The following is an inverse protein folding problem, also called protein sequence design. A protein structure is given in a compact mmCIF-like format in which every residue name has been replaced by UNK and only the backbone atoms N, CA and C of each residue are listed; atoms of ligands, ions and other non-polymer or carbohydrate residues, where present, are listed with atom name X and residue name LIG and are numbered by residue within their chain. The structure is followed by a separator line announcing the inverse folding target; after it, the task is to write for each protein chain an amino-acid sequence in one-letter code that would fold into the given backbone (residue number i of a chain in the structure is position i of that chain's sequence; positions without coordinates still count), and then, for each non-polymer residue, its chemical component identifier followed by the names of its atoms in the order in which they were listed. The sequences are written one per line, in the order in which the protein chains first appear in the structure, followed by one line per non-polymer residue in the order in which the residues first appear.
data_IF_339618065594
#
_entry.id   IF_339618065594
#
_cell.length_a   1.000
_cell.length_b   1.000
_cell.length_c   1.000
_cell.angle_alpha   90.00
_cell.angle_beta   90.00
_cell.angle_gamma   90.00
#
_symmetry.space_group_name_H-M   'P 1'
#
loop_
_entity.id
_entity.type
_entity.pdbx_description
1 polymer ?
#
# COMPACT_ATOMS: atom_id res chain seq x y z
N UNK A 1 -17.37 -14.75 10.67
CA UNK A 1 -17.51 -14.04 9.38
C UNK A 1 -17.25 -12.91 10.63
N UNK A 2 -16.51 -11.42 10.52
CA UNK A 2 -17.04 -10.42 11.82
C UNK A 2 -18.27 -9.74 11.53
N UNK A 3 -19.39 -9.48 12.49
CA UNK A 3 -20.33 -9.31 12.27
C UNK A 3 -20.40 -7.48 12.31
N UNK A 4 -19.35 -6.95 12.75
CA UNK A 4 -19.01 -5.29 13.10
C UNK A 4 -19.35 -4.58 11.38
N UNK A 5 -19.24 -5.11 10.55
CA UNK A 5 -18.81 -4.50 9.01
C UNK A 5 -20.24 -4.71 8.58
N UNK A 6 -21.49 -4.45 9.20
CA UNK A 6 -23.08 -4.06 9.34
C UNK A 6 -23.47 -2.67 9.60
N UNK A 7 -22.83 -1.46 9.08
CA UNK A 7 -23.08 -0.43 8.95
C UNK A 7 -23.66 -0.31 7.93
N UNK A 8 -24.77 0.75 7.38
CA UNK A 8 -26.09 1.11 6.40
C UNK A 8 -25.17 1.60 5.43
N UNK A 9 -24.03 1.45 4.80
CA UNK A 9 -23.59 2.24 3.96
C UNK A 9 -22.66 1.87 2.45
N UNK A 10 -23.62 2.14 1.55
CA UNK A 10 -23.31 1.64 0.10
C UNK A 10 -21.94 1.97 -0.17
N UNK A 11 -21.00 2.59 0.49
CA UNK A 11 -19.02 2.53 0.55
C UNK A 11 -18.80 1.67 0.64
N UNK A 12 -19.19 0.24 1.57
CA UNK A 12 -18.26 -0.47 1.33
C UNK A 12 -17.74 -1.44 -0.01
N UNK A 13 -18.19 -1.05 -1.04
CA UNK A 13 -17.41 -2.00 -2.25
C UNK A 13 -16.14 -0.85 -2.34
N UNK A 14 -16.18 0.77 -2.10
CA UNK A 14 -15.32 1.62 -2.84
C UNK A 14 -13.99 1.67 -1.62
N UNK A 15 -14.61 1.51 -0.29
CA UNK A 15 -13.76 1.06 1.07
C UNK A 15 -12.48 -0.08 0.64
N UNK A 16 -13.23 -0.97 0.17
CA UNK A 16 -12.65 -2.62 0.07
C UNK A 16 -11.99 -2.48 -1.15
N UNK A 17 -12.22 -1.57 -2.26
CA UNK A 17 -11.43 -1.71 -2.87
C UNK A 17 -10.02 -0.33 -2.57
N UNK A 18 -10.62 0.37 -2.05
CA UNK A 18 -9.60 1.34 -1.59
C UNK A 18 -8.67 0.85 -0.53
N UNK A 19 -9.05 0.16 0.79
CA UNK A 19 -7.99 -0.86 1.36
C UNK A 19 -6.81 -2.05 0.41
N UNK A 20 -7.68 -2.79 -0.64
CA UNK A 20 -6.87 -3.50 -1.29
C UNK A 20 -5.94 -2.85 -1.84
N UNK A 21 -6.25 -1.32 -2.85
CA UNK A 21 -4.79 -0.28 -2.82
C UNK A 21 -3.85 -0.13 -2.62
N UNK A 22 -4.75 0.65 -1.41
CA UNK A 22 -3.52 0.55 0.21
C UNK A 22 -2.56 -0.56 0.39
N UNK A 23 -3.24 -1.63 0.62
CA UNK A 23 -2.20 -2.68 1.45
C UNK A 23 -1.62 -3.18 0.17
N UNK A 24 -1.63 -3.28 -0.96
CA UNK A 24 -0.84 -2.91 -1.92
C UNK A 24 0.54 -2.38 -2.13
N UNK A 25 0.15 -0.84 -1.97
CA UNK A 25 1.27 0.24 -1.87
C UNK A 25 1.93 0.07 -0.82
N UNK A 26 1.30 -0.07 0.60
CA UNK A 26 2.09 -0.08 1.85
C UNK A 26 2.95 -1.42 1.63
N UNK A 27 2.58 -2.64 0.56
CA UNK A 27 3.39 -3.61 0.38
C UNK A 27 4.74 -3.52 -0.27
N UNK A 28 4.67 -2.74 -0.96
CA UNK A 28 5.86 -2.66 -2.08
C UNK A 28 7.47 -2.71 -1.84
N UNK A 29 7.72 -3.20 -2.53
CA UNK A 29 9.55 -3.98 -2.12
C UNK A 29 10.51 -2.48 -1.68
N UNK A 30 10.28 -1.70 -2.72
CA UNK A 30 11.07 -0.61 -2.43
C UNK A 30 10.21 0.42 -1.28
N UNK A 31 11.54 0.62 -0.07
CA UNK A 31 10.43 1.35 1.03
C UNK A 31 10.41 2.98 0.50
N UNK A 32 10.99 3.18 -0.28
CA UNK A 32 10.85 4.98 -0.71
C UNK A 32 9.67 5.33 -1.58
N UNK A 33 8.88 3.79 -1.89
CA UNK A 33 7.56 3.86 -2.87
C UNK A 33 6.52 3.69 -2.08
N UNK A 34 6.97 3.40 -0.61
CA UNK A 34 5.50 3.15 0.46
C UNK A 34 5.05 3.94 0.76
N UNK A 35 3.67 4.47 1.32
CA UNK A 35 3.31 5.60 1.83
C UNK A 35 3.68 5.79 3.10
N UNK A 36 3.44 6.74 3.42
CA UNK A 36 3.62 7.00 5.02
C UNK A 36 2.09 6.60 6.23
N UNK A 37 2.13 6.59 6.95
CA UNK A 37 0.88 6.31 7.34
C UNK A 37 -0.16 7.79 7.25
N UNK A 38 0.52 8.72 6.96
CA UNK A 38 -0.43 9.81 6.88
C UNK A 38 -0.98 10.04 5.63
N UNK A 39 -0.11 9.39 4.27
CA UNK A 39 -1.20 9.49 3.26
C UNK A 39 -1.89 8.54 2.91
N UNK A 40 -1.42 7.43 3.91
CA UNK A 40 -2.51 6.71 3.60
C UNK A 40 -3.94 6.32 4.48
N UNK A 41 -3.50 7.49 5.49
CA UNK A 41 -5.20 8.08 5.95
C UNK A 41 -5.66 9.12 4.98
N UNK A 42 -4.83 9.84 4.38
CA UNK A 42 -5.88 11.10 3.60
C UNK A 42 -6.58 10.13 2.22
N UNK A 43 -6.01 8.86 1.75
CA UNK A 43 -6.26 8.32 0.94
C UNK A 43 -7.54 7.36 1.54
N UNK A 44 -7.55 6.72 2.12
CA UNK A 44 -8.50 6.45 3.09
C UNK A 44 -9.96 7.10 3.31
N UNK A 45 -9.53 8.17 3.90
CA UNK A 45 -10.27 9.35 3.70
C UNK A 45 -11.38 10.12 2.47
N UNK A 46 -10.81 9.48 1.17
CA UNK A 46 -10.91 10.27 -0.01
C UNK A 46 -10.43 11.50 -0.50
N UNK A 47 -9.22 12.27 0.62
CA UNK A 47 -9.15 13.40 0.90
C UNK A 47 -7.73 13.58 -0.55
N UNK A 48 -7.42 12.54 -0.89
CA UNK A 48 -6.61 12.28 -1.52
C UNK A 48 -6.57 11.24 -3.00
N UNK A 49 -5.80 11.30 -3.90
CA UNK A 49 -6.43 10.71 -5.09
C UNK A 49 -5.66 8.77 -4.80
N UNK A 50 -5.98 8.14 -5.25
CA UNK A 50 -5.58 6.51 -5.14
C UNK A 50 -3.97 6.77 -6.14
N UNK A 51 -2.93 5.89 -5.41
CA UNK A 51 -2.17 5.79 -5.97
C UNK A 51 -2.47 4.72 -7.43
N UNK A 52 -1.32 5.79 -8.47
CA UNK A 52 -1.15 4.70 -9.58
C UNK A 52 -0.87 3.85 -9.32
N UNK A 53 -1.24 1.98 -9.20
CA UNK A 53 -0.30 1.10 -8.79
C UNK A 53 0.14 0.44 -10.33
N UNK A 54 1.52 -0.39 -10.09
CA UNK A 54 1.73 -0.93 -11.55
C UNK A 54 0.65 -2.54 -10.98
N UNK A 55 0.51 -2.70 -12.56
CA UNK A 55 -0.32 -4.15 -12.68
C UNK A 55 0.29 -4.95 -12.26
N UNK A 56 1.77 -5.08 -12.15
CA UNK A 56 2.61 -6.32 -11.93
C UNK A 56 2.87 -6.22 -10.62
N UNK A 57 3.07 -6.79 -9.70
CA UNK A 57 3.86 -6.02 -8.75
C UNK A 57 5.64 -6.18 -8.85
N UNK A 58 6.33 -5.74 -8.85
CA UNK A 58 7.69 -5.12 -8.62
C UNK A 58 8.59 -6.17 -8.09
N UNK A 59 9.39 -6.89 -8.81
CA UNK A 59 10.35 -8.27 -8.44
C UNK A 59 11.13 -7.25 -7.24
N UNK A 60 11.35 -7.65 -6.18
CA UNK A 60 12.14 -7.16 -4.84
C UNK A 60 13.83 -7.51 -5.25
N UNK A 61 14.17 -6.22 -5.21
CA UNK A 61 15.96 -5.75 -5.38
C UNK A 61 16.27 -5.58 -4.19
N UNK A 62 17.32 -7.06 -3.81
CA UNK A 62 18.02 -6.74 -2.59
C UNK A 62 19.26 -6.55 -2.33
N UNK A 63 19.62 -5.27 -2.45
CA UNK A 63 21.41 -4.97 -2.93
C UNK A 63 22.06 -5.79 -1.97
N UNK A 64 22.90 -6.16 -2.20
CA UNK A 64 23.77 -7.28 -1.64
C UNK A 64 25.12 -6.54 -1.28
N UNK A 65 25.99 -5.91 -0.28
CA UNK A 65 26.71 -5.11 0.00
C UNK A 65 27.99 -6.13 -0.23
N UNK A 66 28.49 -5.49 -2.28
CA UNK A 66 29.81 -6.47 -2.14
C UNK A 66 30.52 -5.95 -1.13
N UNK A 67 31.17 -7.37 -0.87
CA UNK A 67 32.27 -7.55 0.38
C UNK A 67 33.17 -6.38 -0.19
N UNK A 68 33.32 -5.42 0.91
CA UNK A 68 34.70 -4.40 1.27
C UNK A 68 36.54 -5.61 0.98
N UNK A 69 36.63 -5.62 -0.29
CA UNK A 69 38.29 -6.08 -0.22
C UNK A 69 38.78 -4.81 0.80
N UNK A 70 39.20 -6.11 1.83
CA UNK A 70 39.96 -5.62 2.27
C UNK A 70 41.64 -4.43 2.25
N UNK A 71 41.48 -3.62 2.72
CA UNK A 71 43.04 -2.50 2.59
C UNK A 71 43.06 -3.00 3.94
#
# INVERSE_FOLDING_TARGET
MDERMKGPDCNHQRQAECLMILGLWCAHPDRNWRPTIKQAIQVMNFEAGLPDLPKRMPVPVYHVPSPKEGR
#
